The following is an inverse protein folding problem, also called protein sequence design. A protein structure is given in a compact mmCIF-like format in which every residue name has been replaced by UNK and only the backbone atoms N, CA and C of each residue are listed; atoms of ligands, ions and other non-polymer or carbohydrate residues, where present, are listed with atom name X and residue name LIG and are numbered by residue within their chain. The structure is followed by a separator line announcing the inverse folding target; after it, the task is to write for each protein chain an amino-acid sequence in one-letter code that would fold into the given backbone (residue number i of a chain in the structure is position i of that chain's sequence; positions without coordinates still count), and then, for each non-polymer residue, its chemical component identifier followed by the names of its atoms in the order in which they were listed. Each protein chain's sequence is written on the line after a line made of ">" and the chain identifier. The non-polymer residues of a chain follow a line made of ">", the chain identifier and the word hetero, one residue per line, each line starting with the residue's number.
data_IF_349297293424
#
_entry.id   IF_349297293424
#
_cell.length_a   1.000
_cell.length_b   1.000
_cell.length_c   1.000
_cell.angle_alpha   90.00
_cell.angle_beta   90.00
_cell.angle_gamma   90.00
#
_symmetry.space_group_name_H-M   'P 1'
#
loop_
_entity.id
_entity.type
_entity.pdbx_description
1 polymer ?
#
# COMPACT_ATOMS: atom_id res chain seq x y z
N UNK A 1 -41.96 36.28 2.91
CA UNK A 1 -42.75 35.43 4.13
C UNK A 1 -42.08 34.10 3.85
N UNK A 2 -41.18 33.52 5.12
CA UNK A 2 -40.50 32.86 5.08
C UNK A 2 -40.62 31.68 3.47
N UNK A 3 -38.98 31.09 3.12
CA UNK A 3 -38.53 30.79 2.30
C UNK A 3 -38.13 29.57 3.35
N UNK A 4 -38.70 28.80 3.67
CA UNK A 4 -38.26 27.27 4.65
C UNK A 4 -36.93 26.81 3.46
N UNK A 5 -35.47 26.56 4.52
CA UNK A 5 -34.13 25.78 4.18
C UNK A 5 -35.44 24.26 3.65
N UNK A 6 -34.49 23.36 3.04
CA UNK A 6 -34.51 21.95 2.88
C UNK A 6 -34.22 21.19 4.67
N UNK A 7 -35.39 21.24 5.27
CA UNK A 7 -35.20 20.47 6.42
C UNK A 7 -34.05 19.41 6.39
N UNK A 8 -33.31 19.19 7.75
CA UNK A 8 -32.42 17.95 6.63
C UNK A 8 -33.14 16.74 7.61
N UNK A 9 -32.84 15.34 7.54
CA UNK A 9 -33.51 14.16 7.57
C UNK A 9 -33.94 14.21 9.44
N UNK A 10 -32.79 14.69 10.26
CA UNK A 10 -32.23 14.59 11.61
C UNK A 10 -33.81 15.69 11.95
N UNK A 11 -33.93 16.93 11.38
CA UNK A 11 -34.87 17.81 11.35
C UNK A 11 -36.70 17.55 11.70
N UNK A 12 -36.66 16.13 10.35
CA UNK A 12 -37.64 15.99 10.50
C UNK A 12 -38.33 14.56 11.17
N UNK A 13 -36.85 14.25 11.71
CA UNK A 13 -37.31 13.04 12.59
C UNK A 13 -37.90 13.80 13.89
N UNK A 14 -37.06 14.94 14.02
CA UNK A 14 -37.50 15.40 15.71
C UNK A 14 -38.80 15.96 15.50
N UNK A 15 -39.37 16.70 14.47
CA UNK A 15 -40.68 17.01 14.37
C UNK A 15 -41.77 16.38 14.54
N UNK A 16 -40.86 15.14 13.57
CA UNK A 16 -42.33 13.65 13.96
C UNK A 16 -42.32 13.24 15.47
N UNK A 17 -41.26 12.90 15.86
CA UNK A 17 -41.41 12.58 17.44
C UNK A 17 -42.13 13.73 18.39
N UNK A 18 -41.97 14.82 18.37
CA UNK A 18 -42.22 15.84 18.80
C UNK A 18 -44.03 15.61 18.87
N UNK A 19 -44.29 15.22 17.63
CA UNK A 19 -45.95 16.00 17.44
C UNK A 19 -46.54 14.19 17.72
N UNK A 20 -45.48 12.94 17.86
CA UNK A 20 -45.80 11.75 18.51
C UNK A 20 -46.12 11.61 19.83
N UNK A 21 -45.36 12.66 20.34
CA UNK A 21 -45.12 12.85 21.86
C UNK A 21 -46.71 13.82 22.07
N UNK A 22 -47.15 15.03 22.08
CA UNK A 22 -47.75 15.68 21.66
C UNK A 22 -49.07 14.61 21.87
N UNK A 23 -49.22 13.90 20.56
CA UNK A 23 -50.45 12.96 20.56
C UNK A 23 -50.75 12.22 21.31
N UNK A 24 -49.47 11.68 22.49
CA UNK A 24 -49.61 11.00 23.13
C UNK A 24 -49.93 11.39 24.52
N UNK A 25 -49.69 12.64 24.98
CA UNK A 25 -50.09 13.56 26.02
C UNK A 25 -51.59 14.17 25.53
N UNK A 26 -52.14 14.29 24.74
CA UNK A 26 -53.34 14.77 24.26
C UNK A 26 -53.70 13.84 22.99
N UNK A 27 -54.80 13.01 22.79
CA UNK A 27 -55.10 12.36 21.90
C UNK A 27 -56.53 12.55 21.91
N UNK A 28 -56.80 14.38 21.72
CA UNK A 28 -58.24 14.72 21.20
C UNK A 28 -57.89 15.75 19.93
N UNK A 29 -56.09 16.13 19.83
CA UNK A 29 -55.51 16.52 18.77
C UNK A 29 -56.13 15.68 17.03
N UNK A 30 -56.10 14.46 17.57
CA UNK A 30 -56.16 13.61 16.56
C UNK A 30 -58.06 13.48 16.07
N UNK A 31 -58.66 14.27 16.89
CA UNK A 31 -60.39 14.67 16.44
C UNK A 31 -60.14 16.25 15.22
N UNK A 32 -58.97 16.83 15.52
CA UNK A 32 -59.06 18.02 14.95
C UNK A 32 -58.25 17.84 13.17
N UNK A 33 -58.17 16.50 13.10
CA UNK A 33 -58.05 16.31 11.72
C UNK A 33 -58.70 15.57 11.05
N UNK A 34 -58.46 15.63 9.28
CA UNK A 34 -59.42 15.34 8.93
C UNK A 34 -58.94 13.67 9.06
N UNK A 35 -60.24 12.44 8.70
CA UNK A 35 -60.61 10.86 8.86
C UNK A 35 -59.51 10.55 8.35
N UNK A 36 -59.50 10.86 6.67
CA UNK A 36 -58.40 10.75 6.31
C UNK A 36 -56.72 10.40 6.80
N UNK A 37 -56.62 11.88 6.95
CA UNK A 37 -55.10 11.72 6.95
C UNK A 37 -55.13 11.62 8.81
N UNK A 38 -55.75 11.12 9.75
CA UNK A 38 -55.68 10.67 10.66
C UNK A 38 -55.15 8.92 10.68
N UNK A 39 -56.12 8.05 9.44
CA UNK A 39 -55.75 6.98 9.36
C UNK A 39 -54.76 6.84 8.95
N UNK A 40 -54.43 7.98 7.82
CA UNK A 40 -53.28 7.53 6.71
C UNK A 40 -51.72 7.75 8.30
N UNK A 41 -51.78 8.84 8.70
CA UNK A 41 -50.74 8.87 9.93
C UNK A 41 -50.54 8.00 10.68
N UNK A 42 -51.61 7.34 11.14
CA UNK A 42 -51.69 6.14 12.64
C UNK A 42 -51.49 4.76 11.90
N UNK A 43 -51.86 4.86 10.50
CA UNK A 43 -50.98 3.76 10.21
C UNK A 43 -49.68 3.97 9.31
N UNK A 44 -49.17 4.80 8.92
CA UNK A 44 -47.93 5.06 8.71
C UNK A 44 -47.02 4.28 10.27
N UNK A 45 -47.15 5.56 11.33
CA UNK A 45 -46.79 5.30 12.96
C UNK A 45 -46.84 4.01 13.54
N UNK A 46 -47.72 3.06 13.19
CA UNK A 46 -48.08 1.68 12.94
C UNK A 46 -46.98 0.67 12.46
N UNK A 47 -46.88 0.94 11.14
CA UNK A 47 -46.04 0.43 10.50
C UNK A 47 -44.75 0.39 10.96
N UNK A 48 -44.13 2.09 11.23
CA UNK A 48 -43.19 1.80 11.48
C UNK A 48 -42.29 1.84 13.15
N UNK A 49 -43.41 1.27 13.83
CA UNK A 49 -43.38 0.81 15.32
C UNK A 49 -43.21 -0.49 15.24
N UNK A 50 -44.18 -0.96 13.72
CA UNK A 50 -44.31 -2.67 14.13
C UNK A 50 -44.39 -3.00 12.98
N UNK A 51 -43.01 -3.18 12.09
CA UNK A 51 -42.58 -3.37 10.81
C UNK A 51 -43.08 -4.65 10.83
N UNK A 52 -43.24 -5.62 9.63
CA UNK A 52 -43.74 -6.81 9.30
C UNK A 52 -41.96 -7.63 9.24
N UNK A 53 -41.90 -8.51 9.29
CA UNK A 53 -40.54 -9.85 9.64
C UNK A 53 -39.39 -9.17 8.06
N UNK A 54 -40.21 -8.66 6.99
CA UNK A 54 -39.30 -8.26 5.77
C UNK A 54 -38.86 -7.14 5.72
N UNK A 55 -39.20 -5.83 6.24
CA UNK A 55 -38.95 -4.63 6.12
C UNK A 55 -37.74 -4.40 8.08
N UNK A 56 -38.31 -5.49 8.96
CA UNK A 56 -37.20 -5.86 9.51
C UNK A 56 -35.62 -6.51 9.38
N UNK A 57 -36.20 -7.00 8.41
CA UNK A 57 -34.84 -8.33 8.22
C UNK A 57 -33.73 -6.82 7.10
N UNK A 58 -34.89 -6.35 6.38
CA UNK A 58 -34.01 -5.30 5.20
C UNK A 58 -33.32 -4.40 6.59
N UNK A 59 -34.37 -3.50 7.03
CA UNK A 59 -33.28 -2.50 7.87
C UNK A 59 -31.95 -3.51 8.74
N UNK A 60 -32.09 -4.79 9.29
CA UNK A 60 -30.79 -5.39 9.74
C UNK A 60 -29.81 -5.65 9.48
N UNK A 61 -30.18 -5.70 7.60
CA UNK A 61 -29.43 -5.88 6.05
C UNK A 61 -28.54 -4.43 5.91
N UNK A 62 -29.39 -3.86 5.98
CA UNK A 62 -28.47 -2.28 5.67
C UNK A 62 -27.50 -1.58 6.67
N UNK A 63 -27.98 -1.86 8.38
CA UNK A 63 -26.82 -1.70 9.51
C UNK A 63 -26.29 -2.62 9.58
N UNK A 64 -26.20 -3.95 8.96
CA UNK A 64 -25.03 -4.69 9.16
C UNK A 64 -23.95 -4.33 7.89
N UNK A 65 -24.68 -3.68 7.05
CA UNK A 65 -23.82 -3.39 5.64
C UNK A 65 -23.12 -2.19 6.14
N UNK A 66 -23.66 -1.39 6.58
CA UNK A 66 -23.15 -0.01 6.91
C UNK A 66 -22.03 -0.22 7.75
N UNK A 67 -22.18 -1.28 8.80
CA UNK A 67 -20.98 -1.14 9.73
C UNK A 67 -19.63 -1.89 9.11
N UNK A 68 -20.13 -2.74 8.18
CA UNK A 68 -19.14 -3.90 7.70
C UNK A 68 -18.06 -2.51 6.83
N UNK A 69 -19.12 -1.81 6.03
CA UNK A 69 -18.32 -0.87 5.69
C UNK A 69 -17.65 -0.03 5.78
N UNK A 70 -18.08 0.68 7.36
CA UNK A 70 -17.22 1.31 8.07
C UNK A 70 -15.61 0.90 8.94
N UNK A 71 -16.04 -0.59 9.20
CA UNK A 71 -14.80 -1.44 9.13
C UNK A 71 -13.74 -1.38 8.11
N UNK A 72 -14.01 -2.09 6.50
CA UNK A 72 -13.23 -2.05 5.72
C UNK A 72 -12.95 -0.48 5.66
N UNK A 73 -13.64 0.91 5.62
CA UNK A 73 -12.91 1.66 5.34
C UNK A 73 -11.56 2.24 6.77
N UNK A 74 -11.99 1.70 7.67
CA UNK A 74 -11.32 2.28 9.20
C UNK A 74 -10.15 1.54 8.88
N UNK A 75 -10.15 -0.04 8.55
CA UNK A 75 -8.77 -1.09 8.18
C UNK A 75 -7.93 -0.30 7.14
N UNK A 76 -8.64 0.07 5.69
CA UNK A 76 -8.11 0.82 4.61
C UNK A 76 -7.34 2.00 4.88
N UNK A 77 -7.88 2.76 5.78
CA UNK A 77 -7.10 4.17 6.08
C UNK A 77 -5.99 3.95 6.95
N UNK A 78 -6.12 2.88 8.03
CA UNK A 78 -5.10 2.48 8.61
C UNK A 78 -3.88 1.75 7.62
N UNK A 79 -4.29 0.98 6.76
CA UNK A 79 -3.12 0.35 6.07
C UNK A 79 -2.13 1.66 5.31
N UNK A 80 -3.40 2.18 4.46
CA UNK A 80 -2.97 3.81 4.05
C UNK A 80 -2.14 4.84 4.08
N UNK A 81 -2.05 4.39 5.87
CA UNK A 81 -1.16 5.30 6.20
C UNK A 81 0.22 4.88 6.73
N UNK A 82 0.69 3.07 5.94
CA UNK A 82 2.02 3.00 6.31
C UNK A 82 2.98 3.34 5.41
N UNK A 83 4.22 3.13 5.78
CA UNK A 83 5.66 4.00 4.81
C UNK A 83 5.58 3.50 3.44
N UNK A 84 5.22 1.68 3.40
CA UNK A 84 5.22 1.20 2.07
C UNK A 84 3.89 1.73 0.93
N UNK A 85 2.85 1.97 1.47
CA UNK A 85 1.44 2.77 0.68
C UNK A 85 2.04 3.71 0.72
N UNK A 86 2.29 4.76 1.34
CA UNK A 86 3.10 6.26 1.53
C UNK A 86 3.73 6.49 -0.13
N UNK A 87 4.89 5.54 0.31
CA UNK A 87 6.39 5.35 -1.25
C UNK A 87 4.94 4.92 -2.01
N UNK A 88 4.81 3.89 -2.47
CA UNK A 88 3.32 3.50 -3.60
C UNK A 88 3.00 4.79 -4.62
N UNK A 89 2.54 5.81 -3.62
CA UNK A 89 1.89 6.71 -4.37
C UNK A 89 2.82 7.95 -4.52
N UNK A 90 4.11 7.90 -4.28
CA UNK A 90 4.51 9.01 -4.90
C UNK A 90 4.64 9.04 -6.60
N UNK A 91 4.98 9.75 -7.17
CA UNK A 91 4.64 9.90 -8.45
C UNK A 91 6.20 9.64 -8.92
N UNK A 92 7.46 9.68 -8.05
CA UNK A 92 8.72 9.62 -8.94
C UNK A 92 9.24 8.41 -7.78
N UNK A 93 9.61 7.50 -8.43
CA UNK A 93 10.61 6.18 -7.46
C UNK A 93 11.93 6.93 -6.99
N UNK A 94 11.85 7.33 -6.04
CA UNK A 94 13.36 7.54 -5.59
C UNK A 94 14.05 6.09 -4.79
N UNK A 95 15.26 6.07 -5.32
CA UNK A 95 16.40 5.86 -4.67
C UNK A 95 16.11 5.75 -3.55
N UNK A 96 16.05 4.39 -2.24
CA UNK A 96 16.01 4.45 -0.99
C UNK A 96 17.04 5.12 -0.84
N UNK A 97 17.24 5.60 0.17
CA UNK A 97 18.36 7.20 1.02
C UNK A 97 19.83 6.29 0.56
N UNK A 98 20.05 7.38 0.08
CA UNK A 98 21.67 7.47 0.14
C UNK A 98 22.49 7.28 1.00
N UNK A 99 21.70 7.75 2.32
CA UNK A 99 22.62 7.27 3.43
C UNK A 99 21.28 6.57 4.34
N UNK A 100 21.75 5.64 5.16
CA UNK A 100 20.20 4.37 6.21
C UNK A 100 20.01 5.98 6.84
N UNK A 101 19.15 5.91 7.18
CA UNK A 101 18.84 6.83 8.03
C UNK A 101 19.17 6.49 9.07
N UNK A 102 19.65 7.74 10.45
CA UNK A 102 19.78 6.69 11.85
C UNK A 102 19.19 6.06 12.58
N UNK A 103 19.48 4.99 13.06
CA UNK A 103 19.02 4.06 14.45
C UNK A 103 17.85 4.51 14.93
N UNK A 104 18.42 6.10 15.38
CA UNK A 104 16.93 7.02 16.10
C UNK A 104 15.71 7.23 15.17
N UNK A 105 15.88 7.58 14.54
CA UNK A 105 14.93 7.79 13.18
C UNK A 105 14.31 6.32 12.93
N UNK A 106 14.82 5.55 12.60
CA UNK A 106 13.97 3.82 12.13
C UNK A 106 13.69 3.41 13.53
N UNK A 107 13.49 3.60 14.59
CA UNK A 107 13.12 3.64 15.87
C UNK A 107 11.82 4.57 16.37
N UNK A 108 12.30 5.55 16.29
CA UNK A 108 10.73 6.89 16.39
C UNK A 108 9.75 6.46 15.14
N UNK A 109 9.22 5.66 14.60
CA UNK A 109 8.10 5.25 13.99
C UNK A 109 7.46 4.47 14.74
N UNK A 110 6.61 4.69 15.64
CA UNK A 110 5.83 3.87 16.31
C UNK A 110 4.72 2.87 15.35
N UNK A 111 4.31 1.66 15.64
CA UNK A 111 3.30 0.91 15.31
C UNK A 111 2.08 2.09 14.47
N UNK A 112 1.27 1.63 13.30
CA UNK A 112 0.50 2.44 12.93
C UNK A 112 -1.05 2.25 13.90
N UNK A 113 -1.15 1.47 14.42
CA UNK A 113 -2.12 0.62 14.81
C UNK A 113 -2.48 -0.90 14.65
N UNK A 114 -3.67 -1.46 15.19
CA UNK A 114 -4.26 -2.30 15.46
C UNK A 114 -5.70 -2.62 14.36
N UNK A 115 -5.40 -4.36 13.89
CA UNK A 115 -6.62 -4.08 12.78
C UNK A 115 -8.00 -4.80 13.57
N UNK A 116 -9.20 -4.60 13.43
CA UNK A 116 -10.09 -5.38 14.33
C UNK A 116 -10.27 -7.02 13.82
N UNK A 117 -9.36 -7.34 12.90
CA UNK A 117 -9.54 -9.01 12.26
C UNK A 117 -8.18 -9.16 12.20
N UNK A 118 -7.55 -10.48 12.28
CA UNK A 118 -6.34 -10.61 12.16
C UNK A 118 -5.87 -11.04 10.69
N UNK A 119 -4.93 -10.56 10.63
CA UNK A 119 -4.05 -10.38 9.17
C UNK A 119 -2.99 -11.67 9.06
N UNK A 120 -2.84 -12.15 8.14
CA UNK A 120 -2.03 -13.49 7.80
C UNK A 120 -0.60 -12.43 7.41
N UNK A 121 0.90 -13.17 7.80
CA UNK A 121 2.17 -12.35 7.59
C UNK A 121 2.82 -13.00 6.38
N UNK A 122 3.03 -12.34 5.39
CA UNK A 122 3.25 -12.34 4.09
C UNK A 122 4.56 -14.10 4.27
N UNK A 123 5.44 -13.26 5.11
CA UNK A 123 6.34 -13.83 5.36
C UNK A 123 6.59 -14.98 6.29
N UNK A 124 6.08 -14.97 7.41
CA UNK A 124 5.66 -16.26 8.52
C UNK A 124 4.41 -16.84 8.42
N UNK A 125 3.57 -16.70 8.10
CA UNK A 125 2.15 -17.14 8.21
C UNK A 125 1.58 -16.94 9.25
N UNK A 126 1.67 -16.45 10.43
CA UNK A 126 1.50 -15.79 11.91
C UNK A 126 0.63 -14.88 11.61
N UNK A 127 -0.66 -15.03 11.98
CA UNK A 127 -1.85 -14.13 12.44
C UNK A 127 -1.15 -12.98 13.37
N UNK A 128 -1.55 -12.00 12.97
CA UNK A 128 -1.24 -10.41 13.80
C UNK A 128 -2.50 -9.88 13.15
N UNK A 129 -2.62 -9.16 14.04
CA UNK A 129 -3.51 -7.45 14.26
C UNK A 129 -2.61 -6.40 14.22
N UNK A 130 -1.72 -6.51 15.19
CA UNK A 130 -0.67 -5.21 14.83
C UNK A 130 0.34 -4.88 13.80
N UNK A 131 -0.14 -3.74 12.98
CA UNK A 131 0.56 -3.01 11.86
C UNK A 131 1.31 -2.53 11.79
N UNK A 132 2.75 -3.40 11.41
CA UNK A 132 3.95 -2.42 11.57
C UNK A 132 4.16 -1.45 10.77
N UNK A 133 4.91 0.02 11.22
CA UNK A 133 4.56 1.41 10.84
C UNK A 133 4.94 1.39 8.97
N UNK A 134 5.87 0.79 8.58
CA UNK A 134 6.52 0.62 6.90
C UNK A 134 5.59 -0.52 6.36
N UNK A 135 5.11 -1.41 6.79
CA UNK A 135 4.84 -2.88 6.30
C UNK A 135 3.38 -3.62 6.63
N UNK A 136 2.36 -2.97 5.58
CA UNK A 136 1.27 -3.64 5.59
C UNK A 136 0.96 -5.11 5.01
N UNK A 137 1.61 -5.55 5.16
CA UNK A 137 1.46 -7.33 5.10
C UNK A 137 2.29 -8.28 5.55
N UNK A 138 3.38 -7.80 6.80
CA UNK A 138 4.04 -8.49 7.73
C UNK A 138 3.32 -8.43 9.04
N UNK A 139 3.99 -9.25 9.93
CA UNK A 139 3.68 -8.81 11.17
C UNK A 139 4.92 -8.17 11.89
N UNK A 140 4.94 -7.41 12.71
CA UNK A 140 5.92 -6.77 13.80
C UNK A 140 7.35 -7.18 13.49
N UNK A 141 7.64 -8.08 13.89
CA UNK A 141 8.69 -8.68 14.06
C UNK A 141 9.39 -9.80 12.62
N UNK A 142 8.35 -9.66 11.26
CA UNK A 142 9.07 -10.19 10.26
C UNK A 142 9.41 -8.30 9.81
N UNK A 143 8.67 -7.51 10.04
CA UNK A 143 8.37 -6.17 9.47
C UNK A 143 9.75 -5.70 10.03
N UNK A 144 10.37 -5.42 11.28
CA UNK A 144 11.19 -4.85 11.95
C UNK A 144 12.33 -5.45 10.88
N UNK A 145 12.77 -6.88 11.15
CA UNK A 145 13.62 -7.47 10.43
C UNK A 145 14.05 -7.04 9.08
N UNK A 146 12.78 -7.04 8.11
CA UNK A 146 12.91 -6.76 7.09
C UNK A 146 13.40 -5.04 6.91
N UNK A 147 12.68 -4.40 7.57
CA UNK A 147 13.45 -2.73 7.65
C UNK A 147 14.42 -2.46 7.75
N UNK A 148 15.10 -3.07 8.98
CA UNK A 148 16.62 -3.03 9.17
C UNK A 148 17.67 -3.88 7.57
N UNK A 149 16.72 -4.48 7.41
CA UNK A 149 17.93 -5.06 6.21
C UNK A 149 17.62 -3.86 4.94
N UNK A 150 17.13 -3.24 5.15
CA UNK A 150 16.99 -2.21 3.67
C UNK A 150 18.32 -1.39 4.10
N UNK A 151 18.33 -1.21 5.14
CA UNK A 151 20.21 -0.17 4.94
C UNK A 151 21.24 -0.82 5.94
N UNK A 152 20.94 -2.19 6.08
CA UNK A 152 22.28 -3.33 6.01
C UNK A 152 23.49 -3.07 5.08
N UNK A 153 24.37 -2.81 5.81
CA UNK A 153 25.68 -2.90 4.38
C UNK A 153 26.72 -3.66 4.82
N UNK A 154 27.59 -3.87 4.03
CA UNK A 154 28.96 -4.86 3.95
C UNK A 154 29.81 -4.30 3.31
N UNK A 155 31.62 -4.12 3.65
CA UNK A 155 32.31 -3.40 2.78
C UNK A 155 32.62 -4.80 1.93
N UNK A 156 32.24 -3.89 0.54
CA UNK A 156 32.88 -5.00 -1.21
C UNK A 156 34.05 -4.45 -1.67
N UNK A 157 34.92 -4.11 -0.95
CA UNK A 157 35.87 -3.22 -1.54
C UNK A 157 37.02 -4.53 -2.48
N UNK A 158 37.01 -4.19 -3.42
CA UNK A 158 37.92 -5.21 -4.26
C UNK A 158 36.66 -6.32 -4.68
N UNK A 159 35.83 -6.16 -4.69
CA UNK A 159 35.08 -7.21 -4.80
C UNK A 159 34.11 -6.62 -6.78
N UNK A 160 34.45 -7.85 -7.50
CA UNK A 160 33.77 -7.78 -8.85
C UNK A 160 32.22 -8.75 -8.61
N UNK A 161 31.39 -7.56 -9.09
CA UNK A 161 29.72 -8.37 -8.90
C UNK A 161 29.52 -7.89 -10.49
N UNK A 162 28.81 -8.84 -11.30
CA UNK A 162 28.13 -9.05 -12.48
C UNK A 162 26.42 -9.27 -11.97
N UNK A 163 25.58 -7.75 -12.67
CA UNK A 163 24.39 -7.72 -11.83
C UNK A 163 23.44 -7.98 -13.65
N UNK A 164 22.58 -8.60 -13.66
CA UNK A 164 22.14 -8.55 -14.88
C UNK A 164 20.53 -7.93 -14.64
N UNK A 165 19.99 -7.51 -15.65
CA UNK A 165 18.94 -6.26 -15.80
C UNK A 165 18.87 -5.25 -15.16
N UNK A 166 20.13 -4.60 -14.43
CA UNK A 166 20.67 -3.58 -13.12
C UNK A 166 19.60 -2.11 -13.71
N UNK A 167 18.82 -2.03 -14.58
CA UNK A 167 18.05 -0.98 -15.52
C UNK A 167 17.03 -0.09 -14.46
N UNK A 168 16.48 -0.83 -13.90
CA UNK A 168 15.34 -0.26 -13.30
C UNK A 168 14.65 -1.39 -12.43
N UNK A 169 13.95 -0.72 -11.38
CA UNK A 169 13.19 -1.75 -10.30
C UNK A 169 14.31 -2.29 -8.91
N UNK A 170 14.38 -3.87 -8.54
CA UNK A 170 14.97 -4.43 -8.41
C UNK A 170 16.39 -4.52 -8.21
N UNK A 171 16.72 -4.84 -9.92
CA UNK A 171 18.14 -4.59 -10.06
C UNK A 171 18.98 -3.70 -10.21
N UNK A 172 18.01 -2.14 -9.88
CA UNK A 172 18.55 -1.13 -10.35
C UNK A 172 18.79 -0.39 -9.10
N UNK A 173 17.86 -0.90 -7.86
CA UNK A 173 18.71 -0.79 -6.36
C UNK A 173 19.53 -1.79 -5.75
N UNK A 174 19.35 -3.07 -6.57
CA UNK A 174 20.64 -3.67 -6.01
C UNK A 174 21.90 -3.03 -6.66
N UNK A 175 21.97 -2.38 -7.81
CA UNK A 175 23.35 -1.74 -8.44
C UNK A 175 23.98 -1.01 -7.53
N UNK A 176 22.64 0.08 -7.13
CA UNK A 176 22.80 0.69 -6.28
C UNK A 176 23.56 0.80 -4.89
N UNK A 177 23.26 -0.41 -4.53
CA UNK A 177 23.32 -1.12 -3.02
C UNK A 177 24.75 -1.62 -2.98
N UNK A 178 25.29 -2.20 -4.31
CA UNK A 178 26.50 -2.53 -4.23
C UNK A 178 27.52 -1.70 -4.41
N UNK A 179 27.10 -0.77 -5.32
CA UNK A 179 28.18 0.26 -5.78
C UNK A 179 28.87 0.85 -4.01
N UNK A 180 27.95 1.56 -3.63
CA UNK A 180 27.91 2.19 -2.23
C UNK A 180 28.02 1.29 -1.13
N UNK A 181 28.20 -0.04 -1.55
CA UNK A 181 28.82 -1.21 -0.80
C UNK A 181 30.31 -1.19 -1.06
N UNK A 182 30.88 -0.83 -1.88
CA UNK A 182 32.32 -1.02 -2.36
C UNK A 182 32.65 -1.49 -3.87
N UNK A 183 31.53 -2.45 -3.96
CA UNK A 183 32.12 -3.36 -4.94
C UNK A 183 32.42 -2.56 -6.70
N UNK A 184 33.05 -3.76 -7.48
CA UNK A 184 32.82 -3.10 -8.66
C UNK A 184 31.72 -3.81 -9.98
N UNK A 185 31.13 -3.26 -10.53
CA UNK A 185 29.67 -3.41 -10.80
C UNK A 185 29.53 -3.63 -12.37
N UNK A 186 29.47 -4.34 -12.38
CA UNK A 186 28.85 -5.15 -14.38
C UNK A 186 27.42 -5.27 -13.96
N UNK A 187 27.09 -4.30 -14.69
CA UNK A 187 25.92 -4.23 -15.25
C UNK A 187 25.12 -4.71 -16.76
N UNK A 188 24.05 -5.35 -16.72
CA UNK A 188 23.71 -5.78 -18.02
C UNK A 188 22.42 -5.69 -18.34
N UNK A 189 21.86 -5.29 -19.75
CA UNK A 189 21.34 -4.43 -19.77
C UNK A 189 20.17 -4.09 -21.39
N UNK A 190 19.10 -4.47 -21.82
CA UNK A 190 19.08 -4.31 -23.69
C UNK A 190 18.91 -2.79 -23.33
N UNK A 191 18.77 -1.99 -22.70
CA UNK A 191 19.11 -0.66 -22.99
C UNK A 191 20.28 0.59 -22.23
N UNK A 192 21.63 0.12 -22.22
CA UNK A 192 22.62 0.64 -21.83
C UNK A 192 22.67 1.85 -21.50
N UNK A 193 22.45 3.04 -22.55
CA UNK A 193 22.15 4.34 -22.20
C UNK A 193 21.15 4.99 -21.61
N UNK A 194 19.98 4.32 -21.60
CA UNK A 194 19.14 4.85 -20.14
C UNK A 194 19.50 4.17 -18.92
N UNK A 195 20.49 3.20 -18.70
CA UNK A 195 20.77 2.56 -17.48
C UNK A 195 21.86 3.93 -16.81
N UNK A 196 22.62 3.83 -18.15
CA UNK A 196 23.70 4.82 -17.63
C UNK A 196 22.90 6.32 -17.20
N UNK A 197 22.60 6.82 -17.79
CA UNK A 197 21.62 8.17 -17.62
C UNK A 197 20.76 8.15 -15.99
N UNK A 198 20.02 6.98 -15.66
CA UNK A 198 19.94 6.46 -14.51
C UNK A 198 21.52 6.43 -13.52
N UNK A 199 22.07 5.98 -13.73
CA UNK A 199 23.04 5.76 -12.62
C UNK A 199 23.46 7.27 -12.39
N UNK A 200 23.66 7.69 -13.25
CA UNK A 200 24.69 9.07 -13.59
C UNK A 200 23.81 10.07 -12.72
N UNK A 201 22.30 10.03 -13.01
CA UNK A 201 21.31 10.87 -11.87
C UNK A 201 21.27 10.53 -10.24
N UNK A 202 22.76 9.89 -9.87
CA UNK A 202 22.23 9.49 -8.51
C UNK A 202 23.00 10.70 -7.93
N UNK A 203 22.89 11.60 -6.71
CA UNK A 203 23.62 12.30 -5.93
C UNK A 203 25.05 11.77 -6.02
N UNK A 204 25.02 10.67 -5.43
CA UNK A 204 26.45 10.48 -4.56
C UNK A 204 27.03 9.58 -6.16
N UNK A 205 26.86 9.62 -7.62
CA UNK A 205 27.52 9.26 -8.92
C UNK A 205 28.92 9.36 -8.85
N UNK A 206 29.23 10.54 -8.17
CA UNK A 206 30.56 10.90 -8.35
C UNK A 206 31.81 9.52 -7.21
N UNK A 207 31.26 9.25 -6.24
CA UNK A 207 32.09 8.75 -5.65
C UNK A 207 32.44 7.23 -5.84
N UNK A 208 31.36 6.58 -7.28
CA UNK A 208 31.50 5.13 -6.79
C UNK A 208 31.61 4.87 -9.13
N UNK A 209 31.20 6.40 -9.90
CA UNK A 209 31.43 6.03 -10.74
C UNK A 209 31.95 5.26 -11.65
N UNK A 210 33.44 5.66 -11.33
CA UNK A 210 34.79 4.59 -11.95
C UNK A 210 34.88 3.35 -11.54
N UNK A 211 33.33 3.12 -10.65
CA UNK A 211 33.76 1.40 -10.51
C UNK A 211 32.42 0.46 -11.23
N UNK A 212 31.77 1.19 -12.18
CA UNK A 212 30.43 0.90 -12.91
C UNK A 212 30.73 1.31 -14.21
N UNK A 213 30.21 -0.14 -14.73
CA UNK A 213 30.29 -0.45 -16.66
C UNK A 213 29.34 -1.07 -16.54
N UNK A 214 28.45 -0.89 -17.76
CA UNK A 214 26.82 -1.38 -18.37
C UNK A 214 27.03 -2.01 -19.74
N UNK A 215 26.87 -3.07 -19.83
CA UNK A 215 26.88 -3.78 -21.48
C UNK A 215 25.78 -3.98 -21.71
N UNK A 216 25.05 -3.31 -23.03
CA UNK A 216 24.40 -4.04 -23.68
C UNK A 216 23.97 -5.26 -24.36
N UNK A 217 23.20 -5.70 -23.64
CA UNK A 217 22.76 -7.47 -23.81
C UNK A 217 21.18 -8.06 -23.61
N UNK A 218 20.79 -8.46 -24.80
CA UNK A 218 19.68 -9.87 -25.02
C UNK A 218 20.27 -10.39 -24.43
N UNK A 219 19.50 -11.22 -22.96
CA UNK A 219 19.77 -12.55 -22.80
C UNK A 219 19.10 -13.83 -23.45
N UNK A 220 18.28 -13.22 -24.65
CA UNK A 220 17.52 -13.78 -25.41
C UNK A 220 18.50 -14.47 -26.70
N UNK A 221 19.43 -13.43 -27.28
CA UNK A 221 20.30 -13.87 -27.42
C UNK A 221 22.06 -14.43 -27.56
N UNK A 222 21.66 -16.16 -27.57
CA UNK A 222 22.85 -16.82 -27.40
C UNK A 222 24.28 -16.22 -27.90
N UNK A 223 24.52 -16.18 -29.40
CA UNK A 223 25.91 -15.76 -29.61
C UNK A 223 26.38 -14.15 -28.92
N UNK A 224 25.32 -13.30 -28.45
CA UNK A 224 25.86 -12.02 -27.44
C UNK A 224 25.88 -12.95 -26.11
N UNK A 225 25.35 -13.49 -25.84
CA UNK A 225 25.68 -13.57 -24.58
C UNK A 225 27.29 -14.55 -24.49
N UNK A 226 27.60 -15.48 -25.29
CA UNK A 226 28.80 -15.97 -24.96
C UNK A 226 29.82 -15.11 -25.56
N UNK A 227 29.99 -14.13 -26.08
CA UNK A 227 30.29 -13.08 -26.67
C UNK A 227 30.97 -12.47 -25.94
N UNK A 228 29.73 -12.11 -24.60
CA UNK A 228 30.02 -11.31 -23.74
C UNK A 228 30.57 -12.45 -22.25
N UNK A 229 30.68 -13.78 -22.69
CA UNK A 229 31.33 -14.57 -21.59
C UNK A 229 32.99 -14.14 -22.03
N UNK A 230 32.72 -14.42 -23.24
CA UNK A 230 34.59 -14.32 -23.64
C UNK A 230 34.91 -13.08 -23.34
N UNK A 231 34.68 -12.13 -23.25
CA UNK A 231 35.38 -10.73 -23.32
C UNK A 231 35.51 -10.86 -21.26
N UNK A 232 34.28 -11.44 -20.36
CA UNK A 232 34.43 -11.08 -19.19
C UNK A 232 35.57 -12.11 -18.54
N UNK A 233 35.96 -12.99 -19.44
CA UNK A 233 37.45 -14.06 -19.13
C UNK A 233 38.56 -13.54 -19.53
N UNK A 234 38.63 -13.12 -20.50
CA UNK A 234 39.75 -12.28 -21.14
C UNK A 234 39.72 -10.79 -20.38
N UNK A 235 39.16 -9.90 -20.15
CA UNK A 235 39.59 -8.91 -19.37
C UNK A 235 39.03 -8.72 -17.48
N UNK A 236 38.87 -10.17 -16.81
CA UNK A 236 38.59 -10.05 -15.61
C UNK A 236 39.19 -11.46 -14.89
N UNK A 237 40.05 -11.14 -13.76
CA UNK A 237 40.38 -12.28 -13.21
C UNK A 237 39.23 -13.34 -12.45
N UNK A 238 38.46 -12.45 -12.14
CA UNK A 238 37.52 -13.56 -11.14
C UNK A 238 36.19 -12.49 -11.31
N UNK A 239 35.12 -13.08 -10.94
CA UNK A 239 33.97 -12.42 -10.40
C UNK A 239 33.50 -13.17 -8.92
N UNK A 240 32.87 -12.68 -8.23
CA UNK A 240 32.86 -12.79 -7.11
C UNK A 240 31.44 -12.94 -6.49
N UNK A 241 30.36 -12.52 -7.38
CA UNK A 241 29.10 -12.28 -7.28
C UNK A 241 28.45 -12.13 -8.81
N UNK A 242 27.21 -13.22 -9.02
CA UNK A 242 26.56 -13.20 -9.85
C UNK A 242 25.13 -12.95 -9.38
N UNK A 243 24.71 -11.90 -9.72
CA UNK A 243 23.24 -11.56 -9.47
C UNK A 243 22.11 -11.82 -10.56
N UNK A 244 21.45 -12.46 -10.96
CA UNK A 244 20.51 -13.25 -11.81
C UNK A 244 19.12 -12.52 -11.76
N UNK A 245 19.17 -11.37 -11.82
CA UNK A 245 18.07 -10.85 -11.72
C UNK A 245 17.12 -10.39 -12.85
N UNK A 246 17.90 -10.42 -14.32
CA UNK A 246 17.16 -10.29 -15.27
C UNK A 246 15.99 -11.28 -15.46
N UNK A 247 15.07 -10.64 -15.21
CA UNK A 247 13.55 -11.74 -15.75
C UNK A 247 12.24 -11.08 -16.77
N UNK A 248 11.95 -11.92 -16.83
CA UNK A 248 10.17 -11.65 -17.82
C UNK A 248 9.09 -12.11 -17.38
N UNK A 249 8.31 -11.41 -16.50
CA UNK A 249 7.43 -11.77 -16.14
C UNK A 249 6.40 -12.18 -17.40
N UNK A 250 5.90 -13.23 -17.62
CA UNK A 250 5.09 -13.95 -17.99
C UNK A 250 3.98 -14.21 -18.07
N UNK A 251 2.92 -13.54 -18.60
CA UNK A 251 1.45 -13.76 -18.56
C UNK A 251 0.99 -14.95 -18.67
N UNK A 252 0.49 -16.03 -17.48
CA UNK A 252 -0.01 -16.86 -17.72
C UNK A 252 -1.13 -17.11 -18.94
N UNK A 253 -1.51 -17.86 -19.78
CA UNK A 253 -2.48 -18.35 -20.78
C UNK A 253 -3.76 -18.38 -19.94
N UNK A 254 -4.42 -17.33 -20.29
CA UNK A 254 -6.14 -18.35 -19.66
C UNK A 254 -6.24 -19.38 -19.39
#
# INVERSE_FOLDING_TARGET
>A
MDTGEPKTLKDRFQAASDLLEEIVLDRSLLVRIGEADRNRFLQAAGRVSRPDAIDRRRLLKVGKRQRREEKIKREEDLLASTGIRKLRRQPVFTSPNVFPPSPEAMLAQDRVGETDEARNCYTCKRDYTTIHHFYDRLCPECGDFNFAKRTETADLTGRVALLTGGRVKIGYQAGIKLLRAGAHLIVTTRFPRDSAARYASEPDFADWSNRLEIFGLDLRHTPSVESFCTELLDTRERLDFIINNACQTVRRPA
#
